data_IF_951322755052
#
_entry.id   IF_951322755052
#
_cell.length_a   1.000
_cell.length_b   1.000
_cell.length_c   1.000
_cell.angle_alpha   90.00
_cell.angle_beta   90.00
_cell.angle_gamma   90.00
#
_symmetry.space_group_name_H-M   'P 1'
#
loop_
_entity.id
_entity.type
_entity.pdbx_description
1 polymer ?
#
# COMPACT_ATOMS: atom_id res chain seq x y z
N UNK A 1 -6.63 -12.98 -14.94
CA UNK A 1 -6.44 -12.08 -14.30
C UNK A 1 -5.33 -11.99 -13.63
N UNK A 2 -4.73 -10.83 -13.54
CA UNK A 2 -3.88 -10.13 -12.29
C UNK A 2 -4.07 -10.69 -10.94
N UNK A 3 -2.48 -11.79 -10.26
CA UNK A 3 -2.80 -11.12 -9.02
C UNK A 3 -2.11 -10.18 -8.42
N UNK A 4 -3.22 -9.65 -7.30
CA UNK A 4 -3.34 -8.10 -6.93
C UNK A 4 -3.33 -8.18 -5.33
N UNK A 5 -2.30 -6.84 -4.91
CA UNK A 5 -2.83 -6.50 -3.26
C UNK A 5 -3.36 -5.52 -3.12
N UNK A 6 -4.59 -5.54 -1.76
CA UNK A 6 -5.27 -5.08 -1.88
C UNK A 6 -5.21 -4.53 -0.48
N UNK A 7 -5.72 -2.75 -0.10
CA UNK A 7 -5.84 -2.45 0.89
C UNK A 7 -7.16 -1.71 1.24
N UNK A 8 -7.67 -1.83 2.49
CA UNK A 8 -9.06 -1.78 2.75
C UNK A 8 -8.90 -0.49 3.84
N UNK A 9 -10.05 -0.40 4.22
CA UNK A 9 -10.09 0.37 5.63
C UNK A 9 -11.76 0.02 6.26
N UNK A 10 -11.63 -0.25 7.49
CA UNK A 10 -12.64 -0.29 8.15
C UNK A 10 -12.82 0.23 9.74
N UNK A 11 -13.89 0.80 10.31
CA UNK A 11 -13.71 0.90 11.33
C UNK A 11 -13.93 0.13 12.52
N UNK A 12 -13.74 -1.10 12.28
CA UNK A 12 -13.50 -2.21 13.77
C UNK A 12 -12.33 -2.76 13.60
N UNK A 13 -11.92 -2.60 15.16
CA UNK A 13 -10.68 -3.30 15.07
C UNK A 13 -10.68 -4.73 14.77
N UNK A 14 -9.61 -4.99 13.74
CA UNK A 14 -9.99 -6.82 12.88
C UNK A 14 -9.53 -7.36 14.01
N UNK A 15 -8.67 -6.89 14.61
CA UNK A 15 -7.82 -8.06 15.86
C UNK A 15 -9.10 -7.83 17.37
N UNK A 16 -9.99 -6.92 17.33
CA UNK A 16 -10.62 -7.69 18.61
C UNK A 16 -12.02 -7.82 18.38
N UNK A 17 -12.24 -7.82 17.06
CA UNK A 17 -13.71 -8.29 16.44
C UNK A 17 -13.58 -9.11 15.02
N UNK A 18 -12.70 -10.14 14.67
CA UNK A 18 -12.36 -10.27 13.08
C UNK A 18 -13.88 -10.70 12.23
N UNK A 19 -14.62 -11.34 13.44
CA UNK A 19 -16.18 -11.51 12.23
C UNK A 19 -17.09 -10.18 12.49
N UNK A 20 -17.01 -9.40 12.96
CA UNK A 20 -17.34 -7.92 12.83
C UNK A 20 -16.65 -7.47 11.73
N UNK A 21 -15.20 -7.53 11.62
CA UNK A 21 -15.06 -6.99 10.12
C UNK A 21 -14.99 -7.01 8.78
N UNK A 22 -15.07 -8.64 8.86
CA UNK A 22 -15.24 -9.56 7.91
C UNK A 22 -16.67 -8.88 7.42
N UNK A 23 -18.05 -8.06 8.76
CA UNK A 23 -19.11 -7.91 8.30
C UNK A 23 -19.60 -6.52 8.09
N UNK A 24 -18.75 -5.61 8.50
CA UNK A 24 -19.06 -4.67 8.17
C UNK A 24 -18.23 -3.61 7.75
N UNK A 25 -18.33 -3.61 6.35
CA UNK A 25 -17.78 -2.61 5.85
C UNK A 25 -16.47 -2.61 5.36
N UNK A 26 -15.52 -3.37 4.91
CA UNK A 26 -14.42 -3.00 4.17
C UNK A 26 -14.54 -1.85 3.08
N UNK A 27 -14.42 -0.57 3.25
CA UNK A 27 -14.17 0.10 2.52
C UNK A 27 -12.60 0.11 1.34
N UNK A 28 -12.89 -0.03 0.37
CA UNK A 28 -11.81 -0.09 -0.64
C UNK A 28 -11.18 1.23 -0.74
N UNK A 29 -9.47 1.69 -0.50
CA UNK A 29 -8.61 2.36 -0.66
C UNK A 29 -7.79 2.11 -2.10
N UNK A 30 -6.94 0.84 -1.92
CA UNK A 30 -6.15 0.70 -3.29
C UNK A 30 -6.13 -0.60 -3.47
N UNK A 31 -5.50 -0.91 -4.75
CA UNK A 31 -5.44 -2.06 -5.48
C UNK A 31 -3.99 -2.30 -6.52
N UNK A 32 -3.39 -3.34 -6.29
CA UNK A 32 -2.22 -3.16 -7.15
C UNK A 32 -1.73 -4.61 -7.93
N UNK A 33 -1.54 -4.68 -8.94
CA UNK A 33 -0.90 -5.74 -9.00
C UNK A 33 0.77 -6.27 -9.50
N UNK A 34 0.70 -7.64 -8.92
CA UNK A 34 1.61 -8.35 -9.41
C UNK A 34 3.23 -7.85 -8.39
N UNK A 35 2.58 -6.87 -7.08
CA UNK A 35 3.36 -6.40 -6.43
C UNK A 35 2.68 -6.07 -4.98
N UNK A 36 3.07 -5.54 -3.76
CA UNK A 36 2.94 -5.08 -2.41
C UNK A 36 3.81 -3.72 -2.75
N UNK A 37 3.08 -2.57 -3.01
CA UNK A 37 4.11 -1.23 -3.25
C UNK A 37 4.61 -0.61 -1.95
N UNK A 38 5.55 -0.02 -1.81
CA UNK A 38 6.21 1.11 -0.59
C UNK A 38 4.52 1.85 0.09
N UNK A 39 3.88 2.53 -0.65
CA UNK A 39 2.66 3.75 0.17
C UNK A 39 1.57 2.42 1.05
N UNK A 40 1.63 1.08 0.21
CA UNK A 40 0.33 0.72 0.70
C UNK A 40 0.92 0.35 2.01
N UNK A 41 2.74 -0.36 2.30
CA UNK A 41 3.17 -0.36 3.03
C UNK A 41 3.31 0.57 4.12
N UNK A 42 3.82 1.84 3.40
CA UNK A 42 4.09 2.98 5.00
C UNK A 42 2.78 3.08 5.38
N UNK A 43 1.22 2.83 5.03
CA UNK A 43 0.31 2.89 5.49
C UNK A 43 -0.48 2.29 6.40
N UNK A 44 0.36 0.92 6.70
CA UNK A 44 0.10 -0.35 7.78
C UNK A 44 1.46 -0.39 8.29
N UNK A 45 2.36 0.92 8.31
CA UNK A 45 3.90 0.29 8.98
C UNK A 45 3.58 0.61 10.52
N UNK A 46 3.00 1.28 11.04
CA UNK A 46 3.05 2.14 12.86
C UNK A 46 1.36 1.04 13.39
N UNK A 47 2.82 0.29 14.17
CA UNK A 47 1.99 -0.89 14.88
C UNK A 47 0.99 -1.61 14.24
N UNK A 48 1.60 -2.32 12.93
CA UNK A 48 1.40 -3.31 12.56
C UNK A 48 0.73 -4.92 13.40
N UNK A 49 -0.07 -5.63 12.92
CA UNK A 49 -0.27 -6.67 13.10
C UNK A 49 -0.49 -8.04 12.04
N UNK A 50 0.09 -8.88 12.37
CA UNK A 50 0.03 -10.10 11.21
C UNK A 50 -1.32 -10.54 11.89
N UNK A 51 -2.48 -11.20 10.33
CA UNK A 51 -3.45 -11.51 11.04
C UNK A 51 -3.88 -12.58 9.20
N UNK A 52 -4.49 -13.32 9.67
CA UNK A 52 -5.11 -14.10 8.27
C UNK A 52 -6.13 -13.67 7.69
N UNK A 53 -5.80 -13.76 6.16
CA UNK A 53 -6.83 -13.09 5.54
C UNK A 53 -7.97 -13.48 5.91
N UNK A 54 -8.74 -12.24 4.97
CA UNK A 54 -10.15 -12.18 4.79
C UNK A 54 -11.10 -12.99 3.64
N UNK A 55 -10.07 -12.41 2.49
CA UNK A 55 -10.31 -12.97 0.92
C UNK A 55 -9.81 -14.84 0.82
N UNK A 56 -8.67 -15.08 1.41
CA UNK A 56 -8.17 -16.10 1.76
C UNK A 56 -8.30 -16.87 3.36
N UNK A 57 -10.08 -17.74 3.45
CA UNK A 57 -10.13 -17.68 5.15
C UNK A 57 -10.00 -19.18 5.34
N UNK A 58 -9.71 -20.32 4.46
CA UNK A 58 -9.13 -21.64 4.22
C UNK A 58 -7.98 -21.60 4.85
N UNK A 59 -6.64 -20.98 4.43
CA UNK A 59 -5.44 -20.96 5.29
C UNK A 59 -5.20 -20.51 6.79
N UNK A 60 -4.83 -21.27 7.49
CA UNK A 60 -4.52 -20.73 8.76
C UNK A 60 -3.14 -19.39 8.86
N UNK A 61 -2.68 -19.81 7.99
CA UNK A 61 -1.61 -18.36 7.59
C UNK A 61 -2.02 -17.20 7.76
N UNK A 62 -0.76 -16.13 8.34
CA UNK A 62 -0.67 -14.94 8.43
C UNK A 62 -0.50 -14.18 7.37
N UNK A 63 -1.26 -14.25 6.50
CA UNK A 63 -0.48 -13.35 5.23
C UNK A 63 -1.67 -11.62 4.90
N UNK A 64 -2.25 -11.49 5.42
CA UNK A 64 -2.72 -9.93 6.10
C UNK A 64 -2.04 -8.98 7.36
N UNK A 65 -2.04 -7.78 6.71
CA UNK A 65 -1.88 -6.83 8.09
C UNK A 65 -2.62 -5.48 8.47
N UNK A 66 -2.80 -5.63 9.48
CA UNK A 66 -3.85 -5.04 10.55
C UNK A 66 -2.90 -3.67 10.73
N UNK A 67 -3.15 -2.44 10.83
CA UNK A 67 -2.24 -1.07 11.18
C UNK A 67 -3.91 0.16 11.68
N UNK A 68 -3.76 0.98 12.86
CA UNK A 68 -4.11 1.98 12.56
C UNK A 68 -4.31 2.98 11.57
N UNK A 69 -5.24 3.89 10.83
CA UNK A 69 -5.38 4.41 9.62
C UNK A 69 -4.93 6.63 9.91
N UNK A 70 -4.76 6.75 11.74
CA UNK A 70 -4.45 8.07 11.43
C UNK A 70 -2.76 7.84 11.33
N UNK A 71 -2.29 7.29 12.37
CA UNK A 71 -1.14 7.22 12.02
C UNK A 71 -0.53 6.87 11.03
N UNK A 72 -1.08 5.71 10.20
CA UNK A 72 -0.36 5.60 9.06
C UNK A 72 -0.44 6.39 7.71
N UNK A 73 -1.65 7.78 7.56
CA UNK A 73 -1.82 8.50 7.26
C UNK A 73 -0.75 9.40 7.25
N UNK A 74 -0.37 10.35 8.69
CA UNK A 74 0.88 10.98 9.22
C UNK A 74 2.19 10.63 8.43
N UNK A 75 2.74 8.98 8.33
CA UNK A 75 3.79 9.06 8.86
C UNK A 75 4.40 8.64 7.00
N UNK A 76 2.68 8.80 6.19
CA UNK A 76 2.68 8.57 4.66
C UNK A 76 3.29 9.99 4.23
N UNK A 77 2.39 11.44 5.05
CA UNK A 77 2.34 12.19 4.84
C UNK A 77 3.72 13.36 4.71
N UNK A 78 4.47 12.21 6.07
CA UNK A 78 6.05 13.09 5.96
C UNK A 78 6.38 12.59 4.97
N UNK A 79 6.36 11.26 4.48
CA UNK A 79 7.43 10.54 3.90
C UNK A 79 7.46 11.58 2.39
N UNK A 80 6.08 11.22 1.85
CA UNK A 80 5.66 12.11 0.88
C UNK A 80 6.11 13.58 0.65
N UNK A 81 6.08 14.76 2.01
CA UNK A 81 6.45 15.83 2.08
C UNK A 81 8.00 15.56 1.77
N UNK A 82 8.97 14.88 1.56
CA UNK A 82 10.67 14.42 1.32
C UNK A 82 10.80 14.08 0.09
N UNK A 83 9.67 13.72 -0.68
CA UNK A 83 10.09 14.04 -1.90
C UNK A 83 10.79 15.26 -2.53
N UNK A 84 11.41 15.11 -3.25
CA UNK A 84 12.00 16.48 -3.92
C UNK A 84 11.86 16.07 -5.58
N UNK A 85 10.99 15.88 -5.95
CA UNK A 85 10.82 15.29 -7.71
C UNK A 85 9.67 16.12 -8.29
N UNK A 86 10.23 16.82 -9.71
CA UNK A 86 9.36 17.46 -10.26
C UNK A 86 8.13 17.21 -10.64
N UNK A 87 8.04 15.76 -11.17
CA UNK A 87 6.50 15.44 -11.54
C UNK A 87 5.76 14.52 -9.98
N UNK A 88 6.15 14.77 -9.28
CA UNK A 88 5.25 14.70 -7.98
C UNK A 88 4.30 15.33 -7.91
N UNK A 89 4.06 17.03 -8.47
CA UNK A 89 2.69 17.16 -8.98
C UNK A 89 2.07 17.24 -7.66
N UNK A 90 0.97 17.02 -8.50
CA UNK A 90 -0.63 16.77 -7.68
C UNK A 90 -0.34 15.35 -6.48
N UNK A 91 0.03 14.50 -7.08
CA UNK A 91 0.21 13.21 -6.52
C UNK A 91 -0.03 12.68 -5.40
N UNK A 92 1.05 13.67 -4.55
CA UNK A 92 0.81 13.15 -2.74
C UNK A 92 -0.13 14.33 -2.40
N UNK A 93 -0.44 15.38 -2.73
CA UNK A 93 -1.90 15.73 -2.33
C UNK A 93 -3.09 15.45 -2.83
N UNK A 94 -3.17 14.86 -3.72
CA UNK A 94 -4.53 13.73 -4.23
C UNK A 94 -4.85 12.81 -3.46
N UNK A 95 -3.42 11.76 -3.03
CA UNK A 95 -3.05 10.77 -2.24
C UNK A 95 -3.70 11.09 -0.78
N UNK A 96 -3.65 12.01 -0.40
CA UNK A 96 -3.52 12.54 1.19
C UNK A 96 -5.07 12.99 1.27
N UNK A 97 -5.22 13.64 0.15
CA UNK A 97 -7.14 14.33 -0.16
C UNK A 97 -8.02 12.92 -0.37
N UNK A 98 -7.64 11.90 -0.67
CA UNK A 98 -8.54 10.81 -1.05
C UNK A 98 -8.51 9.96 0.17
N UNK A 99 -7.29 9.73 1.18
CA UNK A 99 -6.97 8.95 2.23
C UNK A 99 -8.13 9.57 2.96
N UNK A 100 -7.47 10.89 3.40
CA UNK A 100 -8.53 11.71 4.32
C UNK A 100 -10.13 11.85 3.80
N UNK A 101 -10.50 11.92 2.53
CA UNK A 101 -11.92 11.95 2.72
C UNK A 101 -12.92 10.35 3.12
N UNK A 102 -11.73 8.96 2.72
CA UNK A 102 -12.23 7.61 3.00
C UNK A 102 -11.60 6.72 3.82
N UNK A 103 -11.25 7.39 4.83
CA UNK A 103 -10.82 6.86 6.20
C UNK A 103 -11.08 7.80 7.48
N UNK A 104 -11.42 7.41 8.44
CA UNK A 104 -11.27 7.98 9.78
C UNK A 104 -9.93 8.53 10.49
N UNK A 105 -9.77 9.00 11.36
CA UNK A 105 -8.05 9.03 11.82
C UNK A 105 -8.47 7.39 12.86
N UNK A 106 -9.44 7.26 13.48
CA UNK A 106 -9.31 5.46 14.44
C UNK A 106 -9.92 4.37 13.64
N UNK A 107 -10.13 4.59 12.26
CA UNK A 107 -10.36 3.42 11.77
C UNK A 107 -8.51 2.44 11.61
N UNK A 108 -8.98 1.27 11.02
CA UNK A 108 -7.75 0.65 10.86
C UNK A 108 -7.59 0.04 8.88
N UNK A 109 -6.77 0.36 8.64
CA UNK A 109 -6.06 -0.38 7.61
C UNK A 109 -6.27 -1.70 7.19
N UNK A 110 -6.96 -2.54 6.09
CA UNK A 110 -5.80 -3.81 6.25
C UNK A 110 -5.63 -3.62 5.08
N UNK A 111 -4.43 -4.49 5.01
CA UNK A 111 -3.72 -4.96 3.65
C UNK A 111 -3.91 -6.42 3.61
N UNK A 112 -4.48 -6.72 1.92
CA UNK A 112 -4.18 -8.34 1.77
C UNK A 112 -3.32 -8.75 0.90
N UNK A 113 -2.55 -9.75 1.29
CA UNK A 113 -1.40 -10.12 -0.18
C UNK A 113 -1.36 -11.24 -0.30
N UNK A 114 -2.29 -12.19 -0.27
CA UNK A 114 -2.98 -13.45 -0.23
C UNK A 114 -2.70 -13.95 -1.46
N UNK A 115 -3.18 -13.32 -2.56
CA UNK A 115 -2.55 -13.51 -4.59
C UNK A 115 -1.36 -13.01 -4.69
N UNK A 116 -0.95 -12.15 -4.32
CA UNK A 116 0.73 -11.72 -4.31
C UNK A 116 2.21 -12.95 -3.67
N UNK A 117 1.18 -13.12 -2.91
CA UNK A 117 2.17 -14.43 -2.39
C UNK A 117 1.53 -15.79 -2.78
N UNK A 118 0.56 -16.06 -3.35
CA UNK A 118 0.11 -17.12 -4.29
C UNK A 118 1.24 -17.04 -5.95
N UNK A 119 1.94 -16.14 -6.05
CA UNK A 119 2.76 -16.10 -6.84
C UNK A 119 3.67 -16.82 -6.93
N UNK A 120 4.21 -16.93 -5.67
CA UNK A 120 5.39 -17.48 -5.47
C UNK A 120 5.56 -18.93 -4.88
N UNK A 121 6.38 -19.87 -5.16
CA UNK A 121 6.26 -21.14 -3.99
C UNK A 121 6.67 -21.22 -2.97
N UNK A 122 7.64 -20.00 -2.12
CA UNK A 122 7.63 -19.53 -0.95
C UNK A 122 6.36 -19.90 -0.13
N UNK A 123 6.81 -20.45 0.87
CA UNK A 123 5.17 -20.92 1.64
C UNK A 123 4.87 -19.43 2.99
N UNK A 124 3.30 -19.82 2.45
CA UNK A 124 2.48 -18.46 2.87
C UNK A 124 3.27 -17.47 4.74
N UNK A 125 3.51 -18.56 5.87
CA UNK A 125 3.78 -18.13 6.60
C UNK A 125 5.14 -17.50 6.49
N UNK A 126 6.18 -18.19 5.43
CA UNK A 126 7.03 -17.14 4.90
C UNK A 126 7.14 -16.06 4.25
N UNK A 127 6.14 -15.86 3.81
CA UNK A 127 6.38 -14.49 3.10
C UNK A 127 5.40 -13.76 3.66
N UNK A 128 4.74 -14.21 4.72
CA UNK A 128 4.06 -12.97 6.06
C UNK A 128 4.82 -12.48 6.96
N UNK A 129 6.03 -13.26 7.06
CA UNK A 129 6.81 -12.94 8.20
C UNK A 129 7.79 -12.33 7.58
N UNK A 130 8.32 -12.31 6.35
CA UNK A 130 9.29 -11.44 5.43
C UNK A 130 8.95 -10.16 5.44
N UNK A 131 7.11 -10.07 5.05
CA UNK A 131 6.14 -8.53 5.06
C UNK A 131 6.73 -8.02 6.16
N UNK A 132 6.31 -8.57 7.48
CA UNK A 132 6.77 -8.10 8.83
C UNK A 132 7.57 -7.43 9.32
N UNK A 133 9.13 -8.38 8.62
CA UNK A 133 9.95 -7.54 9.06
C UNK A 133 10.71 -6.82 8.21
N UNK A 134 9.90 -6.51 7.04
CA UNK A 134 10.29 -5.35 5.89
C UNK A 134 9.27 -3.89 6.95
N UNK A 135 8.12 -4.17 7.27
CA UNK A 135 7.71 -3.11 7.86
C UNK A 135 8.63 -2.23 9.27
N UNK A 136 9.20 -3.57 9.98
CA UNK A 136 9.48 -3.10 11.06
C UNK A 136 10.89 -2.22 10.45
N UNK A 137 11.36 -2.41 9.26
CA UNK A 137 12.78 -1.91 8.93
C UNK A 137 12.12 -0.70 7.74
N UNK A 138 10.79 -0.08 7.55
CA UNK A 138 10.16 0.67 6.09
C UNK A 138 11.22 1.41 6.31
N UNK A 139 11.63 2.09 7.08
CA UNK A 139 12.44 3.25 7.39
C UNK A 139 13.94 3.36 6.03
N UNK A 140 14.40 2.16 5.78
CA UNK A 140 15.63 1.67 5.51
C UNK A 140 14.77 1.94 3.75
N UNK A 141 13.82 1.66 3.71
CA UNK A 141 13.34 1.23 2.06
C UNK A 141 12.28 2.49 1.82
N UNK A 142 12.54 3.64 2.50
CA UNK A 142 12.00 5.03 2.90
C UNK A 142 13.12 5.80 1.75
N UNK A 143 14.34 5.61 3.31
CA UNK A 143 15.65 6.61 2.60
C UNK A 143 16.16 5.60 0.82
N UNK A 144 15.88 4.37 0.84
CA UNK A 144 16.69 4.52 -0.56
C UNK A 144 15.27 4.80 -1.84
N UNK A 145 14.00 4.71 -1.36
CA UNK A 145 13.03 5.18 -2.60
C UNK A 145 13.52 6.91 -2.75
N UNK A 146 13.71 7.37 -1.59
CA UNK A 146 13.80 9.12 -1.63
C UNK A 146 15.34 9.48 -2.04
N UNK A 147 16.09 8.36 -2.22
CA UNK A 147 17.66 8.77 -2.60
C UNK A 147 17.30 7.93 -4.29
N UNK A 148 16.49 7.31 -4.75
CA UNK A 148 16.80 6.92 -6.01
C UNK A 148 15.91 7.88 -6.83
N UNK A 149 14.78 8.97 -6.31
CA UNK A 149 13.77 10.05 -6.32
C UNK A 149 14.32 11.46 -6.37
N UNK A 150 15.77 11.31 -6.28
CA UNK A 150 16.11 13.01 -5.77
C UNK A 150 16.93 13.39 -7.26
N UNK A 151 16.55 14.63 -7.51
CA UNK A 151 16.83 15.34 -8.96
C UNK A 151 18.22 14.61 -9.17
N UNK A 152 18.36 14.06 -10.46
CA UNK A 152 20.11 13.57 -10.72
C UNK A 152 20.14 15.27 -11.64
N UNK A 153 21.53 15.25 -11.41
CA UNK A 153 21.50 16.19 -13.02
C UNK A 153 21.94 15.79 -13.69
N UNK A 154 21.35 16.25 -15.27
CA UNK A 154 20.96 15.89 -16.47
C UNK A 154 22.38 15.75 -17.30
N UNK A 155 22.83 14.55 -17.35
CA UNK A 155 24.46 14.70 -18.43
C UNK A 155 23.74 15.36 -19.56
N UNK A 156 25.05 15.55 -20.37
CA UNK A 156 25.10 16.22 -21.51
C UNK A 156 24.13 15.64 -23.00
N UNK A 157 24.28 14.38 -22.77
CA UNK A 157 23.40 13.40 -23.84
C UNK A 157 22.31 13.24 -23.30
N UNK A 158 21.97 13.47 -22.42
CA UNK A 158 19.92 12.69 -22.01
C UNK A 158 19.20 14.54 -22.50
N UNK A 159 20.19 15.54 -22.56
CA UNK A 159 19.29 16.56 -23.54
C UNK A 159 19.04 16.86 -24.96
N UNK A 160 19.42 15.48 -25.32
CA UNK A 160 19.20 15.20 -27.11
C UNK A 160 18.20 13.98 -26.91
N UNK A 161 17.44 13.39 -25.65
CA UNK A 161 16.63 12.80 -25.98
C UNK A 161 15.71 13.23 -24.36
N UNK A 162 14.09 13.63 -25.38
CA UNK A 162 13.40 14.08 -24.26
C UNK A 162 12.25 12.26 -23.66
N UNK A 163 12.60 12.23 -22.79
CA UNK A 163 11.88 11.11 -21.96
C UNK A 163 10.35 11.31 -22.24
N UNK A 164 9.65 10.31 -22.17
CA UNK A 164 8.17 10.26 -22.39
C UNK A 164 7.69 11.02 -20.37
N UNK A 165 6.76 11.74 -20.59
CA UNK A 165 6.34 12.14 -19.26
C UNK A 165 5.39 10.62 -18.08
N UNK A 166 5.47 9.66 -19.07
CA UNK A 166 4.84 8.37 -18.15
C UNK A 166 5.94 8.03 -17.74
N UNK A 167 7.61 7.72 -18.24
CA UNK A 167 8.68 7.26 -18.06
C UNK A 167 8.78 8.02 -16.89
N UNK A 168 9.16 9.22 -16.82
CA UNK A 168 9.50 10.17 -15.73
C UNK A 168 8.23 9.90 -14.61
N UNK A 169 7.16 9.85 -14.75
CA UNK A 169 6.29 9.21 -13.66
C UNK A 169 6.30 7.84 -12.94
N UNK A 170 6.83 6.80 -13.98
CA UNK A 170 6.84 5.61 -13.55
C UNK A 170 7.62 5.42 -12.22
N UNK A 171 8.82 5.59 -11.78
CA UNK A 171 9.24 5.68 -10.34
C UNK A 171 8.40 5.69 -9.14
N UNK A 172 7.62 6.89 -9.81
CA UNK A 172 6.49 7.50 -8.82
C UNK A 172 4.95 6.88 -8.55
N UNK A 173 4.99 6.20 -9.66
CA UNK A 173 3.84 5.58 -9.56
C UNK A 173 4.24 3.77 -9.30
N UNK A 174 5.22 3.46 -9.36
CA UNK A 174 5.94 2.07 -8.67
C UNK A 174 5.92 2.40 -6.89
N UNK A 175 5.69 3.68 -6.17
CA UNK A 175 5.66 3.38 -5.19
C UNK A 175 4.35 3.25 -4.95
N UNK A 176 2.94 3.00 -5.28
CA UNK A 176 1.65 2.90 -5.40
C UNK A 176 0.89 3.89 -5.62
N UNK A 177 1.58 5.24 -5.72
CA UNK A 177 0.99 6.56 -5.97
C UNK A 177 -0.32 6.65 -7.41
N UNK A 178 -1.53 6.90 -6.95
CA UNK A 178 -2.27 7.19 -8.20
C UNK A 178 -3.27 5.90 -8.70
N UNK A 179 -3.46 4.87 -7.42
CA UNK A 179 -4.49 3.73 -8.04
C UNK A 179 -5.21 3.70 -6.51
N UNK A 180 -5.76 4.46 -6.51
CA UNK A 180 -6.89 5.11 -5.09
C UNK A 180 -8.39 4.64 -5.53
N UNK A 181 -8.89 4.06 -5.20
CA UNK A 181 -10.24 3.43 -5.39
C UNK A 181 -11.29 2.82 -4.76
N UNK A 182 -12.60 3.04 -4.21
CA UNK A 182 -13.53 2.68 -3.41
C UNK A 182 -14.04 1.41 -3.81
N UNK A 183 -14.01 1.03 -5.23
CA UNK A 183 -14.71 -0.51 -5.78
C UNK A 183 -13.31 -1.16 -6.02
N UNK A 184 -12.84 -2.11 -5.50
CA UNK A 184 -11.73 -3.10 -5.84
C UNK A 184 -12.48 -4.29 -6.78
N UNK A 185 -11.30 -4.89 -6.98
CA UNK A 185 -11.47 -6.37 -7.89
C UNK A 185 -12.19 -7.47 -7.04
N UNK A 186 -11.83 -7.61 -5.47
CA UNK A 186 -12.55 -8.19 -4.80
C UNK A 186 -13.21 -7.32 -3.81
N UNK A 187 -14.38 -6.98 -4.03
CA UNK A 187 -15.57 -5.92 -3.42
C UNK A 187 -16.60 -6.98 -2.61
N UNK A 188 -16.59 -7.02 -0.96
CA UNK A 188 -17.16 -7.75 -0.32
C UNK A 188 -18.85 -7.09 -0.17
N UNK A 189 -19.26 -5.65 -0.66
CA UNK A 189 -20.87 -5.22 -0.75
C UNK A 189 -21.56 -6.00 -2.54
N UNK A 190 -20.94 -6.71 -2.84
CA UNK A 190 -20.98 -7.26 -4.41
C UNK A 190 -21.67 -8.78 -4.18
N UNK A 191 -23.14 -9.26 -4.59
CA UNK A 191 -23.41 -10.60 -4.66
C UNK A 191 -22.64 -11.12 -5.63
N UNK A 192 -21.85 -12.53 -5.09
CA UNK A 192 -20.75 -13.15 -6.06
C UNK A 192 -21.87 -14.14 -6.73
#
# INVERSE_FOLDING_TARGET
MANRTYLYSTPVAPHENPAAARTRGLKGISEWSYAIPLVPRILVSVNPLARQSIIWDDTPDLIAVTAPCGPGIARLEDFLGRIDHPELGTMAGDALRFLRSHTEPDHYFVLECGEIFDMDDEPFAEQGAALMAGLANIDVEMEAALATLAPTKPKFWERLFTPTQESVEEPLRELGLGYWSETLYFDFDLPR
#
